data_IF_790838936665
#
_entry.id   IF_790838936665
#
_cell.length_a   1.000
_cell.length_b   1.000
_cell.length_c   1.000
_cell.angle_alpha   90.00
_cell.angle_beta   90.00
_cell.angle_gamma   90.00
#
_symmetry.space_group_name_H-M   'P 1'
#
loop_
_entity.id
_entity.type
_entity.pdbx_description
1 polymer ?
#
# COMPACT_ATOMS: atom_id res chain seq x y z
N UNK A 1 6.95 5.97 20.20
CA UNK A 1 6.42 5.16 18.92
C UNK A 1 7.30 4.32 18.13
N UNK A 2 7.41 3.27 18.18
CA UNK A 2 8.71 2.11 17.63
C UNK A 2 8.13 1.67 16.59
N UNK A 3 8.93 2.79 14.90
CA UNK A 3 8.66 2.24 14.08
C UNK A 3 9.41 1.07 13.65
N UNK A 4 8.12 0.17 12.81
CA UNK A 4 8.52 -1.00 12.52
C UNK A 4 9.01 -0.98 11.35
N UNK A 5 9.83 -0.93 10.43
CA UNK A 5 10.61 -0.54 9.35
C UNK A 5 10.54 -1.96 8.45
N UNK A 6 9.83 -1.90 7.14
CA UNK A 6 10.56 -3.81 6.50
C UNK A 6 11.82 -3.42 6.13
N UNK A 7 12.82 -4.02 5.81
CA UNK A 7 14.18 -4.82 5.55
C UNK A 7 13.30 -4.93 4.00
N UNK A 8 14.25 -3.55 3.35
CA UNK A 8 13.84 -3.98 1.64
C UNK A 8 15.15 -4.34 0.98
N UNK A 9 14.58 -5.65 -0.03
CA UNK A 9 15.08 -6.71 -0.63
C UNK A 9 14.52 -6.68 -2.12
N UNK A 10 15.31 -7.09 -3.12
CA UNK A 10 14.68 -7.44 -3.92
C UNK A 10 14.15 -9.01 -4.11
N UNK A 11 14.65 -9.45 -3.30
CA UNK A 11 14.58 -11.10 -3.37
C UNK A 11 12.92 -11.22 -1.94
N UNK A 12 12.99 -10.54 -0.62
CA UNK A 12 12.06 -10.26 -0.40
C UNK A 12 10.89 -10.37 -0.84
N UNK A 13 10.96 -9.12 -1.51
CA UNK A 13 9.65 -8.43 -2.49
C UNK A 13 9.06 -9.42 -3.48
N UNK A 14 9.98 -10.38 -4.14
CA UNK A 14 9.64 -11.39 -4.64
C UNK A 14 8.84 -12.62 -4.01
N UNK A 15 9.04 -12.86 -2.92
CA UNK A 15 9.03 -13.66 -2.04
C UNK A 15 7.22 -13.43 -1.76
N UNK A 16 7.11 -12.07 -1.36
CA UNK A 16 5.83 -11.66 -1.13
C UNK A 16 4.86 -11.48 -2.25
N UNK A 17 5.30 -11.27 -3.38
CA UNK A 17 4.95 -10.96 -4.56
C UNK A 17 3.82 -12.14 -4.88
N UNK A 18 4.81 -13.46 -4.60
CA UNK A 18 4.22 -15.06 -5.07
C UNK A 18 3.47 -15.35 -3.93
N UNK A 19 3.41 -14.96 -2.81
CA UNK A 19 2.02 -15.39 -1.69
C UNK A 19 0.81 -14.42 -2.53
N UNK A 20 1.17 -13.42 -2.81
CA UNK A 20 -0.01 -12.75 -3.55
C UNK A 20 -0.65 -13.47 -4.78
N UNK A 21 0.58 -13.88 -5.65
CA UNK A 21 -0.13 -14.42 -6.95
C UNK A 21 -1.01 -15.68 -6.44
N UNK A 22 -0.26 -16.29 -5.29
CA UNK A 22 -0.90 -17.57 -4.67
C UNK A 22 -2.42 -17.75 -3.62
N UNK A 23 -2.51 -16.25 -3.59
CA UNK A 23 -4.13 -15.72 -3.12
C UNK A 23 -3.33 -15.69 -1.54
N UNK A 24 -2.49 -16.31 -1.08
CA UNK A 24 -2.37 -16.65 0.37
C UNK A 24 -1.53 -14.89 1.16
N UNK A 25 -1.73 -14.10 0.71
CA UNK A 25 -1.53 -12.72 1.06
C UNK A 25 -2.27 -11.59 0.65
N UNK A 26 -3.10 -11.21 0.84
CA UNK A 26 -4.04 -9.95 0.69
C UNK A 26 -3.12 -9.02 0.79
N UNK A 27 -3.47 -7.93 0.10
CA UNK A 27 -3.39 -6.80 0.00
C UNK A 27 -4.24 -5.71 0.43
N UNK A 28 -4.37 -5.04 1.54
CA UNK A 28 -5.69 -4.28 1.56
C UNK A 28 -5.51 -2.91 1.20
N UNK A 29 -6.28 -2.35 -0.10
CA UNK A 29 -6.20 -1.29 -0.89
C UNK A 29 -7.73 -0.55 -0.07
N UNK A 30 -6.97 0.73 0.51
CA UNK A 30 -8.06 1.20 1.55
C UNK A 30 -8.97 1.97 0.22
N UNK A 31 -8.10 2.53 -1.01
CA UNK A 31 -8.58 3.69 -1.63
C UNK A 31 -7.77 3.41 -2.80
N UNK A 32 -8.45 4.29 -4.05
CA UNK A 32 -7.88 3.87 -5.25
C UNK A 32 -7.90 5.93 -5.85
N UNK A 33 -7.21 6.86 -6.11
CA UNK A 33 -7.23 7.75 -6.72
C UNK A 33 -6.56 8.10 -7.81
N UNK A 34 -6.61 8.85 -9.05
CA UNK A 34 -6.13 8.80 -9.90
C UNK A 34 -4.94 10.17 -9.63
N UNK A 35 -3.62 10.20 -10.20
CA UNK A 35 -2.65 10.88 -9.91
C UNK A 35 -2.73 11.87 -9.66
N UNK A 36 -3.79 12.68 -10.27
CA UNK A 36 -4.10 13.90 -10.75
C UNK A 36 -4.67 14.38 -9.30
N UNK A 37 -5.31 13.35 -8.19
CA UNK A 37 -6.06 13.79 -7.23
C UNK A 37 -5.56 13.53 -6.12
N UNK A 38 -3.76 13.52 -6.05
CA UNK A 38 -3.43 13.15 -4.80
C UNK A 38 -3.53 14.14 -3.84
N UNK A 39 -3.99 15.30 -3.68
CA UNK A 39 -4.50 15.54 -2.52
C UNK A 39 -5.38 15.38 -1.84
N UNK A 40 -6.67 14.42 -2.69
CA UNK A 40 -7.67 13.19 -1.79
C UNK A 40 -6.92 12.18 -1.50
N UNK A 41 -6.05 11.80 -1.91
CA UNK A 41 -5.42 10.98 -0.82
C UNK A 41 -4.86 11.17 0.05
N UNK A 42 -4.26 12.21 0.31
CA UNK A 42 -3.72 12.68 1.32
C UNK A 42 -4.35 13.13 2.42
N UNK A 43 -5.22 13.48 1.86
CA UNK A 43 -6.69 14.30 3.08
C UNK A 43 -7.57 12.26 3.33
N UNK A 44 -7.79 11.85 2.86
CA UNK A 44 -7.90 10.34 3.38
C UNK A 44 -6.73 9.93 3.99
N UNK A 45 -5.80 9.44 4.16
CA UNK A 45 -4.52 9.01 5.05
C UNK A 45 -4.62 10.16 6.44
N UNK A 46 -5.24 11.45 6.37
CA UNK A 46 -5.55 12.37 7.37
C UNK A 46 -6.12 11.87 8.60
N UNK A 47 -7.52 10.73 7.89
CA UNK A 47 -8.70 10.81 8.94
C UNK A 47 -7.71 9.76 10.18
N UNK A 48 -6.34 8.96 10.31
CA UNK A 48 -5.98 8.67 11.13
C UNK A 48 -6.10 7.35 11.58
N UNK A 49 -6.82 6.63 10.47
CA UNK A 49 -6.77 5.18 11.20
C UNK A 49 -6.96 4.50 9.99
N UNK A 50 -6.16 4.79 8.70
CA UNK A 50 -6.16 3.89 7.62
C UNK A 50 -5.21 2.51 7.67
N UNK A 51 -5.93 1.62 7.84
CA UNK A 51 -5.01 0.44 7.47
C UNK A 51 -5.33 -0.19 5.97
N UNK A 52 -4.00 -0.44 5.71
CA UNK A 52 -4.19 -0.29 4.30
C UNK A 52 -3.61 0.65 3.38
N UNK A 53 -3.42 0.26 2.18
CA UNK A 53 -2.62 0.83 0.87
C UNK A 53 -3.48 2.30 0.57
N UNK A 54 -2.97 3.00 0.16
CA UNK A 54 -3.75 3.85 -1.33
C UNK A 54 -2.85 4.23 -1.97
N UNK A 55 -3.57 3.37 -3.65
CA UNK A 55 -2.98 3.61 -4.73
C UNK A 55 -3.31 5.05 -5.45
N UNK A 56 -2.57 4.88 -6.20
CA UNK A 56 -2.18 6.49 -6.95
C UNK A 56 -2.40 5.87 -8.96
N UNK A 57 -3.34 5.90 -9.32
CA UNK A 57 -3.45 5.72 -11.13
C UNK A 57 -2.93 6.85 -11.97
N UNK A 58 -1.85 6.67 -12.51
CA UNK A 58 -0.85 6.77 -13.22
C UNK A 58 -1.51 7.05 -14.87
N UNK A 59 -2.62 6.24 -15.51
CA UNK A 59 -3.12 5.85 -16.52
C UNK A 59 -3.89 7.04 -17.12
#
# INVERSE_FOLDING_TARGET
MRWIGSRRSAQRLGELAALVADGRLKVHVRGTFPLSRAEDAHRELETGHGRGKIVLLTD
#
